data_IF_554478544056
#
_entry.id   IF_554478544056
#
_cell.length_a   1.000
_cell.length_b   1.000
_cell.length_c   1.000
_cell.angle_alpha   90.00
_cell.angle_beta   90.00
_cell.angle_gamma   90.00
#
_symmetry.space_group_name_H-M   'P 1'
#
loop_
_entity.id
_entity.type
_entity.pdbx_description
1 polymer ?
#
# COMPACT_ATOMS: atom_id res chain seq x y z
N UNK A 1 -38.71 20.29 -9.46
CA UNK A 1 -37.43 19.43 -8.46
C UNK A 1 -37.46 18.34 -7.82
N UNK A 2 -38.37 17.09 -7.89
CA UNK A 2 -38.00 15.97 -7.85
C UNK A 2 -37.41 15.16 -8.92
N UNK A 3 -37.39 15.65 -10.00
CA UNK A 3 -36.00 14.53 -10.94
C UNK A 3 -34.75 15.24 -11.11
N UNK A 4 -34.66 17.01 -10.66
CA UNK A 4 -33.33 17.72 -10.40
C UNK A 4 -32.86 16.72 -8.74
N UNK A 5 -33.48 16.62 -8.01
CA UNK A 5 -33.20 15.91 -6.57
C UNK A 5 -32.45 14.55 -7.04
N UNK A 6 -33.60 13.85 -7.66
CA UNK A 6 -32.72 12.39 -8.62
C UNK A 6 -31.54 12.41 -8.70
N UNK A 7 -31.61 12.97 -10.03
CA UNK A 7 -29.82 13.60 -10.41
C UNK A 7 -29.04 13.58 -9.70
N UNK A 8 -29.26 14.64 -8.82
CA UNK A 8 -28.21 15.06 -7.11
C UNK A 8 -28.02 13.47 -6.64
N UNK A 9 -28.49 13.22 -6.60
CA UNK A 9 -28.91 11.42 -5.52
C UNK A 9 -28.11 11.02 -6.07
N UNK A 10 -28.30 10.51 -7.44
CA UNK A 10 -27.54 9.54 -8.31
C UNK A 10 -26.39 9.66 -8.64
N UNK A 11 -25.67 10.92 -8.91
CA UNK A 11 -24.56 11.71 -8.91
C UNK A 11 -23.66 11.36 -7.52
N UNK A 12 -23.85 11.71 -6.78
CA UNK A 12 -23.81 11.85 -5.44
C UNK A 12 -23.62 10.24 -4.45
N UNK A 13 -23.74 9.32 -5.16
CA UNK A 13 -24.16 7.80 -5.22
C UNK A 13 -22.54 7.16 -6.36
N UNK A 14 -22.87 7.82 -7.10
CA UNK A 14 -21.79 7.08 -8.26
C UNK A 14 -20.67 8.25 -8.07
N UNK A 15 -20.31 9.21 -7.37
CA UNK A 15 -19.22 9.43 -6.95
C UNK A 15 -18.47 8.97 -5.56
N UNK A 16 -19.65 8.22 -4.63
CA UNK A 16 -19.24 7.62 -3.58
C UNK A 16 -18.37 6.14 -4.26
N UNK A 17 -19.03 5.37 -5.04
CA UNK A 17 -18.25 4.61 -5.48
C UNK A 17 -16.80 4.78 -6.05
N UNK A 18 -16.25 5.75 -6.87
CA UNK A 18 -15.18 6.16 -7.10
C UNK A 18 -14.10 6.62 -5.91
N UNK A 19 -14.29 6.37 -4.20
CA UNK A 19 -13.68 6.30 -3.48
C UNK A 19 -12.65 5.30 -3.46
N UNK A 20 -11.11 5.41 -4.17
CA UNK A 20 -10.73 4.68 -4.61
C UNK A 20 -10.56 4.29 -3.54
N UNK A 21 -10.02 2.75 -2.92
CA UNK A 21 -9.34 1.78 -2.09
C UNK A 21 -7.89 2.61 -2.11
N UNK A 22 -7.43 3.30 -1.54
CA UNK A 22 -5.98 3.72 -1.06
C UNK A 22 -5.71 2.30 -0.48
N UNK A 23 -5.27 1.59 -0.75
CA UNK A 23 -4.97 0.01 -0.50
C UNK A 23 -3.02 0.98 -0.14
N UNK A 24 -3.22 1.48 1.18
CA UNK A 24 -1.94 1.07 1.86
C UNK A 24 -1.21 0.19 1.74
N UNK A 25 -0.91 -0.31 0.80
CA UNK A 25 0.59 -1.44 0.77
C UNK A 25 1.53 -0.99 1.58
N UNK A 26 1.54 -1.19 3.01
CA UNK A 26 2.37 -0.75 3.88
C UNK A 26 4.09 -1.06 3.99
N UNK A 27 4.11 -0.72 2.66
CA UNK A 27 5.85 -0.38 3.42
C UNK A 27 6.51 0.31 4.50
N UNK A 28 5.31 2.11 4.94
CA UNK A 28 5.34 2.74 6.07
C UNK A 28 4.89 1.86 7.29
N UNK A 29 4.40 1.10 6.96
CA UNK A 29 4.04 -0.37 8.30
C UNK A 29 5.31 -0.98 8.48
N UNK A 30 6.44 -1.38 7.91
CA UNK A 30 7.69 -2.11 8.41
C UNK A 30 8.94 -1.18 8.08
N UNK A 31 8.46 -0.41 7.11
CA UNK A 31 9.73 0.88 6.90
C UNK A 31 9.99 1.74 6.84
N UNK A 32 10.48 2.65 7.20
CA UNK A 32 11.05 4.03 7.11
C UNK A 32 11.59 4.74 6.27
N UNK A 33 11.04 4.78 4.98
CA UNK A 33 11.45 5.45 3.33
C UNK A 33 12.89 6.46 3.99
N UNK A 34 12.48 7.16 5.26
CA UNK A 34 13.88 8.31 5.21
C UNK A 34 14.68 7.93 6.08
N UNK A 35 14.97 6.62 6.35
CA UNK A 35 15.95 6.13 7.22
C UNK A 35 17.01 4.98 6.04
N UNK A 36 17.41 5.30 5.59
CA UNK A 36 17.96 4.31 4.42
C UNK A 36 19.43 3.75 4.97
N UNK A 37 19.61 2.41 5.47
CA UNK A 37 20.94 1.62 5.89
C UNK A 37 21.54 0.97 4.16
N UNK A 38 22.82 0.76 4.50
CA UNK A 38 23.54 -0.12 3.37
C UNK A 38 24.32 -1.31 4.21
N UNK A 39 23.89 -2.41 3.99
CA UNK A 39 24.71 -3.39 4.73
C UNK A 39 25.57 -4.11 3.76
N UNK A 40 26.64 -4.54 4.47
CA UNK A 40 27.50 -5.64 3.45
C UNK A 40 27.83 -6.69 3.79
N UNK A 41 27.69 -8.29 3.50
CA UNK A 41 27.82 -9.34 4.07
C UNK A 41 27.27 -10.66 2.84
N UNK A 42 27.01 -11.61 3.88
CA UNK A 42 26.35 -13.08 3.09
C UNK A 42 24.59 -13.42 3.46
N UNK A 43 24.38 -13.07 1.82
CA UNK A 43 22.91 -13.53 1.79
C UNK A 43 22.85 -14.91 2.50
N UNK A 44 22.16 -15.28 3.71
CA UNK A 44 22.04 -16.58 4.51
C UNK A 44 20.58 -17.42 4.17
N UNK A 45 19.77 -16.44 3.84
CA UNK A 45 18.46 -16.89 3.54
C UNK A 45 17.88 -15.89 2.95
N UNK A 46 16.86 -16.30 1.97
CA UNK A 46 15.88 -15.30 0.96
C UNK A 46 13.96 -16.26 1.67
N UNK A 47 13.17 -15.22 1.88
CA UNK A 47 11.93 -15.89 2.11
C UNK A 47 10.73 -15.86 1.38
N UNK A 48 10.12 -16.00 0.60
CA UNK A 48 9.14 -16.13 -0.38
C UNK A 48 8.07 -15.78 0.02
N UNK A 49 7.30 -14.38 0.66
CA UNK A 49 6.32 -14.45 1.19
C UNK A 49 5.57 -13.42 0.57
N UNK A 50 3.80 -13.35 0.19
CA UNK A 50 3.20 -12.10 -0.07
C UNK A 50 2.66 -11.60 1.07
N UNK A 51 2.91 -10.57 0.86
CA UNK A 51 2.71 -9.41 0.04
C UNK A 51 4.28 -9.05 -0.78
N UNK A 52 5.47 -8.83 0.41
CA UNK A 52 6.89 -8.96 0.55
C UNK A 52 7.64 -9.67 0.88
N UNK A 53 8.72 -9.87 0.05
CA UNK A 53 9.65 -11.29 0.69
C UNK A 53 10.28 -10.49 1.34
N UNK A 54 11.35 -11.25 2.33
CA UNK A 54 12.67 -11.33 2.66
C UNK A 54 13.73 -11.66 2.98
N UNK A 55 14.85 -10.84 2.93
CA UNK A 55 16.16 -11.35 2.82
C UNK A 55 17.15 -11.11 4.30
N UNK A 56 17.72 -12.08 4.60
CA UNK A 56 18.40 -12.44 5.67
C UNK A 56 19.65 -11.79 5.31
N UNK A 57 20.53 -11.20 5.90
CA UNK A 57 22.26 -11.00 5.50
C UNK A 57 22.85 -11.48 6.71
N UNK A 58 24.21 -11.99 7.05
CA UNK A 58 25.38 -12.04 7.66
C UNK A 58 26.03 -11.25 7.58
N UNK A 59 25.95 -9.78 8.59
CA UNK A 59 26.17 -8.78 8.10
C UNK A 59 28.09 -8.82 8.93
N UNK A 60 28.99 -7.95 8.08
CA UNK A 60 30.24 -8.04 7.90
C UNK A 60 30.75 -6.71 8.44
#
# INVERSE_FOLDING_TARGET
MRIKLGVLMAGISFFCLTVSVVAHHGFDTEYDANKKVKLTGVVTKVEWLNPHMRVYIDVT
#
